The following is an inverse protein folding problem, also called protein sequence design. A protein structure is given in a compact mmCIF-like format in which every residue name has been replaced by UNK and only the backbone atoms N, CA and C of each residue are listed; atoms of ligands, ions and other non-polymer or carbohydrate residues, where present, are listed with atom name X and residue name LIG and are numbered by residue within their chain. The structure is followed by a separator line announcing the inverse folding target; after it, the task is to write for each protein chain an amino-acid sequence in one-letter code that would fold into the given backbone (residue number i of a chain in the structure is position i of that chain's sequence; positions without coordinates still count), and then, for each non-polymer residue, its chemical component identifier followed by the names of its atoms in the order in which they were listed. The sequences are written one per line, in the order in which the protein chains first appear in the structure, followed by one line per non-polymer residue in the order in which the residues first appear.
data_IF_423388484201
#
_entry.id   IF_423388484201
#
_cell.length_a   1.000
_cell.length_b   1.000
_cell.length_c   1.000
_cell.angle_alpha   90.00
_cell.angle_beta   90.00
_cell.angle_gamma   90.00
#
_symmetry.space_group_name_H-M   'P 1'
#
loop_
_entity.id
_entity.type
_entity.pdbx_description
1 polymer ?
#
# COMPACT_ATOMS: atom_id res chain seq x y z
N UNK A 1 -19.38 -9.67 21.87
CA UNK A 1 -19.25 -9.28 23.35
C UNK A 1 -17.93 -8.63 23.57
N UNK A 2 -18.57 -7.14 24.11
CA UNK A 2 -17.31 -6.02 24.06
C UNK A 2 -17.32 -6.47 25.70
N UNK A 3 -16.21 -6.56 26.09
CA UNK A 3 -15.41 -6.52 27.38
C UNK A 3 -15.08 -5.78 28.48
N UNK A 4 -14.85 -5.46 29.22
CA UNK A 4 -14.22 -4.18 29.95
C UNK A 4 -13.24 -3.23 29.12
N UNK A 5 -13.84 -2.07 29.47
CA UNK A 5 -12.56 -1.31 29.05
C UNK A 5 -11.29 -1.21 28.73
N UNK A 6 -10.09 -1.62 28.08
CA UNK A 6 -9.12 -1.91 27.75
C UNK A 6 -8.74 -3.31 27.35
N UNK A 7 -9.85 -4.04 27.63
CA UNK A 7 -9.55 -5.60 26.75
C UNK A 7 -10.63 -5.98 25.70
N UNK A 8 -10.88 -4.66 25.03
CA UNK A 8 -11.07 -4.76 24.11
C UNK A 8 -10.20 -4.93 22.85
N UNK A 9 -10.66 -5.69 22.05
CA UNK A 9 -9.53 -6.23 20.65
C UNK A 9 -9.62 -5.27 19.44
N UNK A 10 -8.08 -5.36 18.99
CA UNK A 10 -8.22 -4.35 17.96
C UNK A 10 -9.04 -4.76 16.40
N UNK A 11 -9.40 -4.19 15.88
CA UNK A 11 -10.42 -4.28 14.68
C UNK A 11 -9.72 -5.18 13.73
N UNK A 12 -9.77 -5.83 12.55
CA UNK A 12 -9.31 -7.00 11.77
C UNK A 12 -8.99 -5.65 10.81
N UNK A 13 -9.42 -4.83 10.41
CA UNK A 13 -9.18 -3.62 9.40
C UNK A 13 -8.40 -3.26 10.27
N UNK A 14 -7.75 -2.67 11.21
CA UNK A 14 -6.65 -1.87 11.77
C UNK A 14 -5.55 -2.73 11.73
N UNK A 15 -6.07 -3.64 12.74
CA UNK A 15 -4.78 -5.30 12.37
C UNK A 15 -4.26 -5.55 10.76
N UNK A 16 -4.91 -5.77 9.80
CA UNK A 16 -3.97 -5.93 8.65
C UNK A 16 -3.45 -4.44 7.77
N UNK A 17 -4.40 -3.47 8.56
CA UNK A 17 -3.77 -2.00 7.86
C UNK A 17 -2.33 -1.78 8.99
N UNK A 18 -2.20 -2.67 10.10
CA UNK A 18 -0.67 -2.39 10.71
C UNK A 18 -0.06 -3.05 10.10
N UNK A 19 -0.06 -4.56 9.54
CA UNK A 19 0.28 -5.25 8.57
C UNK A 19 1.05 -4.50 7.52
N UNK A 20 -0.14 -3.88 6.75
CA UNK A 20 0.30 -2.90 5.33
C UNK A 20 1.85 -2.12 5.71
N UNK A 21 1.44 -1.42 7.37
CA UNK A 21 2.00 -0.30 7.56
C UNK A 21 4.06 -1.26 7.94
N UNK A 22 3.75 -2.07 8.28
CA UNK A 22 4.93 -2.84 8.93
C UNK A 22 5.63 -3.29 7.44
N UNK A 23 4.99 -3.63 6.65
CA UNK A 23 5.77 -3.42 5.04
C UNK A 23 6.98 -2.43 4.57
N UNK A 24 5.57 -1.07 4.97
CA UNK A 24 5.77 0.00 4.34
C UNK A 24 7.30 0.69 4.81
N UNK A 25 7.67 -0.29 5.91
CA UNK A 25 9.31 0.28 6.20
C UNK A 25 10.04 -0.50 5.89
N UNK A 26 9.69 -1.80 4.91
CA UNK A 26 10.82 -2.07 3.83
C UNK A 26 10.83 -1.29 2.66
N UNK A 27 9.85 -0.54 2.08
CA UNK A 27 10.20 0.06 0.92
C UNK A 27 11.82 0.79 0.73
N UNK A 28 12.06 0.36 -0.29
CA UNK A 28 13.47 0.89 -0.86
C UNK A 28 13.38 2.69 -1.26
N UNK A 29 11.97 3.42 -1.49
CA UNK A 29 12.30 4.44 -2.29
C UNK A 29 12.44 5.85 -0.82
N UNK A 30 12.86 6.76 -1.29
CA UNK A 30 13.01 7.79 -0.57
C UNK A 30 12.76 8.62 -0.02
N UNK A 31 11.23 8.90 -1.42
CA UNK A 31 10.26 9.77 -1.25
C UNK A 31 9.23 9.44 -0.24
N UNK A 32 8.37 8.41 -0.40
CA UNK A 32 6.98 7.91 -0.14
C UNK A 32 7.53 6.36 0.10
N UNK A 33 7.12 5.94 1.36
CA UNK A 33 7.09 3.77 1.28
C UNK A 33 5.67 3.83 1.66
N UNK A 34 5.88 2.89 1.07
CA UNK A 34 4.16 2.18 0.55
C UNK A 34 3.62 0.76 1.66
N UNK A 35 3.64 0.25 1.86
CA UNK A 35 3.07 -1.58 2.21
C UNK A 35 1.74 -1.51 2.15
N UNK A 36 1.20 -2.55 0.90
CA UNK A 36 -0.17 -3.22 0.70
C UNK A 36 0.18 -4.46 1.36
N UNK A 37 -1.24 -5.07 1.69
CA UNK A 37 -1.42 -6.64 1.76
C UNK A 37 -2.54 -6.82 1.75
N UNK A 38 -2.89 -8.39 0.80
CA UNK A 38 -4.08 -8.59 0.13
C UNK A 38 -4.67 -9.67 0.93
N UNK A 39 -5.93 -9.70 1.66
CA UNK A 39 -6.20 -10.16 2.24
C UNK A 39 -7.65 -11.23 1.73
N UNK A 40 -7.63 -12.50 2.00
CA UNK A 40 -8.94 -13.47 1.48
C UNK A 40 -9.55 -14.56 2.55
N UNK A 41 -10.69 -14.47 2.52
CA UNK A 41 -11.31 -15.65 4.55
C UNK A 41 -10.27 -15.18 5.09
N UNK A 42 -10.07 -14.20 5.72
CA UNK A 42 -9.43 -13.58 6.71
C UNK A 42 -8.32 -14.40 7.00
N UNK A 43 -7.57 -14.51 5.92
CA UNK A 43 -6.15 -14.43 5.94
C UNK A 43 -5.27 -13.93 4.98
N UNK A 44 -4.49 -13.28 5.25
CA UNK A 44 -3.49 -12.77 4.74
C UNK A 44 -2.52 -13.38 3.93
N UNK A 45 -3.02 -13.36 2.51
CA UNK A 45 -2.54 -14.28 1.32
C UNK A 45 -1.06 -13.68 0.49
N UNK A 46 -0.72 -12.21 0.61
CA UNK A 46 0.05 -11.49 -0.64
C UNK A 46 0.51 -10.27 0.47
N UNK A 47 1.50 -10.22 0.31
CA UNK A 47 2.41 -8.63 0.78
C UNK A 47 2.25 -7.84 -0.30
N UNK A 48 2.94 -6.94 -0.07
CA UNK A 48 3.85 -5.91 -1.16
C UNK A 48 4.16 -4.85 -0.25
N UNK A 49 5.70 -3.97 -1.10
CA UNK A 49 6.16 -2.72 -0.54
C UNK A 49 6.70 -2.36 -1.67
N UNK A 50 6.87 -0.91 -1.99
CA UNK A 50 7.15 -0.51 -3.08
C UNK A 50 9.02 0.13 -3.16
N UNK A 51 9.28 -0.23 -4.23
CA UNK A 51 10.93 -0.30 -4.55
C UNK A 51 11.27 -0.67 -5.85
N UNK A 52 12.46 -0.66 -5.80
CA UNK A 52 13.05 -1.05 -7.24
C UNK A 52 12.67 -2.11 -7.53
N UNK A 53 13.01 -2.67 -9.13
CA UNK A 53 12.58 -4.31 -9.37
C UNK A 53 13.70 -5.03 -9.32
N UNK A 54 13.53 -6.57 -8.65
CA UNK A 54 15.06 -7.18 -8.80
C UNK A 54 15.93 -6.75 -9.38
N UNK A 55 17.01 -7.00 -9.24
CA UNK A 55 18.57 -6.84 -9.42
C UNK A 55 18.85 -5.37 -10.32
N UNK A 56 18.00 -4.78 -9.82
CA UNK A 56 18.15 -2.94 -10.22
C UNK A 56 18.71 -2.24 -8.81
N UNK A 57 19.37 -1.46 -8.72
CA UNK A 57 20.00 -0.49 -7.50
C UNK A 57 18.56 0.18 -6.99
N UNK A 58 18.96 0.29 -5.60
CA UNK A 58 17.60 0.75 -5.14
C UNK A 58 18.03 2.45 -4.65
N UNK A 59 16.69 3.33 -4.82
CA UNK A 59 17.18 4.83 -4.50
C UNK A 59 17.54 4.81 -3.02
N UNK A 60 16.84 4.34 -2.19
CA UNK A 60 17.55 4.00 -0.94
C UNK A 60 19.01 4.28 -0.98
N UNK A 61 19.61 3.31 -1.71
CA UNK A 61 21.35 3.26 -2.13
C UNK A 61 21.41 4.40 -2.63
N UNK A 62 21.27 4.58 -3.64
CA UNK A 62 21.43 5.65 -4.18
C UNK A 62 21.74 7.00 -3.38
N UNK A 63 20.76 7.24 -2.67
CA UNK A 63 20.55 8.85 -1.83
C UNK A 63 20.07 9.34 -2.92
N UNK A 64 19.39 9.07 -3.90
CA UNK A 64 18.40 10.07 -5.22
C UNK A 64 17.58 9.61 -6.03
N UNK A 65 17.04 10.19 -6.34
CA UNK A 65 15.33 10.11 -6.71
C UNK A 65 15.02 10.60 -8.34
N UNK A 66 15.26 10.25 -9.61
CA UNK A 66 15.76 10.54 -10.24
C UNK A 66 14.08 11.85 -11.18
N UNK A 67 12.72 11.48 -10.51
CA UNK A 67 12.58 12.82 -10.71
C UNK A 67 12.47 13.82 -10.02
N UNK A 68 13.19 13.60 -8.57
CA UNK A 68 13.53 14.77 -7.61
C UNK A 68 13.99 15.45 -8.37
N UNK A 69 15.03 14.69 -8.97
CA UNK A 69 16.34 15.49 -10.07
C UNK A 69 15.94 16.36 -10.99
N UNK A 70 15.40 15.52 -11.76
CA UNK A 70 14.60 16.49 -12.84
C UNK A 70 13.57 17.56 -12.67
N UNK A 71 13.20 17.55 -11.14
CA UNK A 71 12.16 18.72 -10.96
C UNK A 71 10.87 18.75 -11.36
N UNK A 72 10.65 17.02 -11.11
CA UNK A 72 9.11 16.09 -11.54
C UNK A 72 8.40 16.78 -10.43
N UNK A 73 6.83 16.79 -10.73
CA UNK A 73 5.97 17.52 -9.46
C UNK A 73 5.69 15.76 -9.26
N UNK A 74 4.58 15.25 -8.11
CA UNK A 74 3.94 14.13 -8.04
C UNK A 74 3.07 13.88 -9.00
N UNK A 75 2.99 12.44 -9.54
CA UNK A 75 2.02 12.24 -10.89
C UNK A 75 2.75 12.40 -12.19
N UNK A 76 4.16 13.56 -12.33
CA UNK A 76 4.55 13.45 -13.20
C UNK A 76 5.66 12.08 -13.31
N UNK A 77 6.49 12.24 -14.54
CA UNK A 77 7.89 11.33 -14.81
C UNK A 77 7.65 10.12 -14.30
N UNK A 78 6.51 9.07 -14.04
CA UNK A 78 6.65 7.80 -13.61
C UNK A 78 7.44 6.82 -14.54
N UNK A 79 7.50 7.32 -15.89
CA UNK A 79 8.16 6.27 -16.83
C UNK A 79 9.97 6.34 -16.24
N UNK A 80 10.59 7.78 -15.05
CA UNK A 80 11.53 7.73 -15.03
C UNK A 80 11.99 7.39 -13.26
N UNK A 81 10.62 6.42 -12.96
CA UNK A 81 10.63 5.94 -11.54
C UNK A 81 11.26 4.64 -11.70
N UNK A 82 12.08 3.95 -11.15
CA UNK A 82 12.09 2.74 -11.07
C UNK A 82 11.19 1.33 -9.92
N UNK A 83 10.38 2.71 -9.05
CA UNK A 83 9.54 1.50 -8.18
C UNK A 83 8.49 0.96 -8.56
N UNK A 84 8.41 -0.60 -8.63
CA UNK A 84 7.10 -1.37 -8.64
C UNK A 84 6.61 -0.76 -7.33
N UNK A 85 5.31 -0.50 -7.64
CA UNK A 85 4.33 0.21 -6.21
C UNK A 85 3.66 -0.83 -5.50
N UNK A 86 3.67 -0.93 -4.29
CA UNK A 86 3.18 -1.31 -2.70
C UNK A 86 1.84 -2.63 -3.88
N UNK A 87 0.92 -2.08 -3.81
CA UNK A 87 -0.06 -2.99 -4.75
C UNK A 87 0.55 -3.55 -5.83
N UNK A 88 1.19 -3.23 -6.97
CA UNK A 88 1.72 -3.57 -8.03
C UNK A 88 2.58 -5.31 -7.19
N UNK A 89 3.14 -5.20 -6.32
CA UNK A 89 4.18 -5.94 -5.69
C UNK A 89 3.20 -6.97 -5.26
N UNK A 90 1.94 -6.66 -4.33
CA UNK A 90 0.90 -7.51 -3.91
C UNK A 90 0.39 -8.50 -4.51
N UNK A 91 -0.41 -7.93 -5.89
CA UNK A 91 -1.21 -8.35 -6.89
C UNK A 91 -0.23 -9.44 -7.70
N UNK A 92 1.14 -9.24 -7.79
CA UNK A 92 2.06 -10.06 -8.46
C UNK A 92 2.37 -11.56 -7.75
N UNK A 93 2.35 -11.38 -6.60
CA UNK A 93 2.72 -12.35 -5.12
C UNK A 93 1.12 -13.17 -5.14
N UNK A 94 0.16 -12.79 -5.94
CA UNK A 94 -1.14 -14.02 -6.12
C UNK A 94 -1.61 -13.96 -7.27
N UNK A 95 -2.07 -15.26 -7.44
CA UNK A 95 -2.61 -15.47 -8.57
C UNK A 95 -4.58 -15.06 -8.62
N UNK A 96 -4.66 -14.99 -9.78
CA UNK A 96 -6.20 -14.10 -10.26
C UNK A 96 -7.19 -14.91 -9.39
N UNK A 97 -6.74 -16.15 -9.06
CA UNK A 97 -8.31 -16.52 -7.98
C UNK A 97 -7.83 -16.18 -6.82
N UNK A 98 -6.71 -16.17 -6.71
CA UNK A 98 -6.66 -15.46 -5.24
C UNK A 98 -6.83 -13.66 -5.02
N UNK A 99 -7.02 -13.18 -5.87
CA UNK A 99 -7.70 -11.95 -6.26
C UNK A 99 -8.97 -11.61 -6.03
N UNK A 100 -9.57 -12.60 -6.63
CA UNK A 100 -10.94 -12.17 -7.38
C UNK A 100 -11.64 -12.54 -6.06
N UNK A 101 -12.10 -11.53 -5.32
CA UNK A 101 -13.25 -10.95 -3.77
C UNK A 101 -12.53 -11.34 -2.70
N UNK A 102 -11.14 -10.98 -2.99
CA UNK A 102 -10.36 -10.38 -2.03
C UNK A 102 -10.43 -8.73 -1.83
N UNK A 103 -9.69 -8.70 -0.28
CA UNK A 103 -9.68 -7.10 -0.02
C UNK A 103 -8.39 -6.70 0.33
N UNK A 104 -7.91 -5.31 0.25
CA UNK A 104 -6.54 -5.35 0.21
C UNK A 104 -6.50 -3.68 1.00
N UNK A 105 -5.17 -3.95 1.59
CA UNK A 105 -4.95 -3.03 2.80
C UNK A 105 -3.91 -1.98 2.44
N UNK A 106 -3.71 -0.74 2.50
CA UNK A 106 -2.71 -0.03 1.70
C UNK A 106 -2.00 1.06 2.86
N UNK A 107 -1.08 1.29 3.35
CA UNK A 107 -0.70 2.38 4.32
C UNK A 107 0.52 3.11 3.59
N UNK A 108 0.92 3.67 3.93
CA UNK A 108 2.22 5.08 3.39
C UNK A 108 2.71 5.55 5.05
N UNK A 109 3.99 5.59 4.32
CA UNK A 109 4.65 6.69 5.72
C UNK A 109 5.68 7.42 4.74
N UNK A 110 5.76 8.38 5.88
CA UNK A 110 7.06 9.69 5.28
C UNK A 110 7.96 8.95 6.01
N UNK A 111 9.07 9.14 5.15
CA UNK A 111 10.37 8.40 5.43
C UNK A 111 11.10 9.55 6.43
N UNK A 112 11.28 10.85 6.44
CA UNK A 112 11.57 11.77 7.52
C UNK A 112 11.47 11.29 8.99
N UNK A 113 10.29 10.81 8.96
CA UNK A 113 9.71 11.37 10.33
C UNK A 113 9.20 10.11 10.47
N UNK A 114 8.93 9.02 9.80
CA UNK A 114 7.94 7.63 9.72
C UNK A 114 6.54 8.16 10.40
N UNK A 115 6.21 9.46 10.10
CA UNK A 115 4.77 9.49 10.25
C UNK A 115 3.80 9.15 9.22
N UNK A 116 2.17 9.07 9.44
CA UNK A 116 1.71 8.20 8.69
C UNK A 116 1.05 9.21 7.56
N UNK A 117 1.54 8.83 6.17
CA UNK A 117 1.06 9.67 5.01
C UNK A 117 -0.29 8.99 4.53
N UNK A 118 -1.04 9.54 4.06
CA UNK A 118 -2.15 9.25 3.81
C UNK A 118 -2.14 9.01 2.61
N UNK A 119 -2.06 7.24 2.60
CA UNK A 119 -2.47 6.88 1.14
C UNK A 119 -3.88 6.61 0.38
N UNK A 120 -3.06 6.61 -0.56
CA UNK A 120 -4.03 6.30 -2.11
C UNK A 120 -3.38 5.79 -3.36
N UNK A 121 -4.32 4.24 -3.63
CA UNK A 121 -4.26 3.94 -5.19
C UNK A 121 -3.96 4.95 -5.89
N UNK A 122 -3.00 4.95 -6.90
CA UNK A 122 -2.20 6.14 -8.23
C UNK A 122 -3.57 5.39 -9.38
N UNK A 123 -4.02 5.99 -10.16
CA UNK A 123 -5.05 5.70 -11.70
C UNK A 123 -3.79 4.00 -11.89
N UNK A 124 -2.98 3.80 -12.41
CA UNK A 124 -2.37 2.99 -12.96
C UNK A 124 -2.93 1.75 -11.85
N UNK A 125 -2.04 1.72 -11.00
CA UNK A 125 -2.67 0.73 -9.57
C UNK A 125 -4.08 0.30 -9.58
N UNK A 126 -4.98 1.19 -9.39
CA UNK A 126 -6.38 1.50 -9.27
C UNK A 126 -7.17 0.25 -10.35
N UNK A 127 -6.45 0.78 -11.69
CA UNK A 127 -7.09 0.19 -12.42
C UNK A 127 -6.52 -1.91 -12.76
N UNK A 128 -5.52 -2.11 -12.09
CA UNK A 128 -4.70 -3.14 -11.71
C UNK A 128 -5.49 -4.02 -10.58
N UNK A 129 -6.47 -3.02 -9.83
CA UNK A 129 -6.83 -3.51 -8.44
C UNK A 129 -8.14 -3.79 -8.74
N UNK A 130 -8.50 -3.19 -9.78
CA UNK A 130 -10.15 -3.10 -10.18
C UNK A 130 -10.60 -4.25 -11.14
N UNK A 131 -9.44 -4.76 -11.89
CA UNK A 131 -8.82 -5.82 -13.11
C UNK A 131 -8.86 -7.23 -12.31
N UNK A 132 -7.97 -6.66 -11.09
CA UNK A 132 -7.91 -8.43 -10.37
C UNK A 132 -8.83 -8.84 -9.49
N UNK A 133 -10.06 -8.22 -9.96
CA UNK A 133 -11.10 -8.66 -8.84
C UNK A 133 -11.46 -8.16 -7.21
N UNK A 134 -10.32 -7.23 -6.70
CA UNK A 134 -10.77 -6.82 -5.77
C UNK A 134 -11.56 -6.22 -4.88
N UNK A 135 -12.31 -7.17 -3.82
CA UNK A 135 -13.64 -6.00 -3.34
C UNK A 135 -13.26 -5.12 -2.35
N UNK A 136 -12.71 -4.92 -2.01
CA UNK A 136 -12.74 -3.74 -1.19
C UNK A 136 -10.68 -3.31 -1.13
N UNK A 137 -10.91 -1.87 -1.08
CA UNK A 137 -9.66 -1.16 -0.48
C UNK A 137 -9.49 0.04 -0.07
N UNK A 138 -9.46 -0.77 1.62
CA UNK A 138 -8.68 0.06 2.66
C UNK A 138 -7.76 0.74 2.66
N UNK A 139 -7.30 2.09 3.34
CA UNK A 139 -6.68 2.78 3.27
C UNK A 139 -6.35 3.40 4.41
N UNK A 140 -5.24 3.41 5.34
CA UNK A 140 -4.37 4.16 6.24
C UNK A 140 -4.46 5.43 6.09
N UNK A 141 -5.50 6.28 6.83
CA UNK A 141 -5.40 7.72 6.58
C UNK A 141 -4.91 8.87 7.87
N UNK A 142 -4.51 7.82 8.71
CA UNK A 142 -3.89 8.07 10.38
C UNK A 142 -3.60 7.00 11.08
N UNK A 143 -2.90 7.78 12.42
CA UNK A 143 -2.27 6.94 12.90
C UNK A 143 -2.83 5.94 14.03
N UNK A 144 -3.81 6.54 14.49
CA UNK A 144 -4.82 6.06 15.67
C UNK A 144 -5.67 4.86 14.92
N UNK A 145 -5.95 3.80 16.25
CA UNK A 145 -7.36 2.80 15.70
C UNK A 145 -9.30 3.54 14.92
N UNK A 146 -9.39 2.65 13.99
CA UNK A 146 -10.01 3.67 12.92
C UNK A 146 -9.75 4.73 11.99
N UNK A 147 -8.62 4.86 11.91
CA UNK A 147 -8.74 6.12 11.23
C UNK A 147 -8.31 5.35 10.24
N UNK A 148 -8.92 4.99 8.94
CA UNK A 148 -9.01 4.31 7.53
C UNK A 148 -10.03 5.07 6.97
N UNK A 149 -10.41 4.84 5.53
CA UNK A 149 -11.06 5.15 4.55
C UNK A 149 -11.59 3.43 3.27
N UNK A 150 -12.39 3.50 3.20
CA UNK A 150 -12.45 2.38 2.26
C UNK A 150 -12.83 3.33 0.82
N UNK A 151 -11.57 3.34 -0.30
CA UNK A 151 -11.84 3.28 -1.30
C UNK A 151 -12.89 2.68 -2.48
N UNK A 152 -13.48 3.79 -3.08
CA UNK A 152 -14.68 3.17 -3.68
C UNK A 152 -14.26 3.34 -5.12
N UNK A 153 -13.93 2.34 -5.59
CA UNK A 153 -12.92 2.05 -6.94
C UNK A 153 -13.86 2.03 -8.21
N UNK A 154 -14.88 1.43 -8.26
CA UNK A 154 -15.89 1.37 -9.17
C UNK A 154 -17.42 2.25 -8.96
N UNK A 155 -16.84 3.64 -8.10
CA UNK A 155 -18.23 4.36 -8.56
C UNK A 155 -17.84 5.42 -9.77
N UNK A 156 -16.83 5.02 -10.19
CA UNK A 156 -16.83 6.46 -11.46
C UNK A 156 -17.24 5.18 -12.86
N UNK A 157 -17.96 5.82 -13.39
CA UNK A 157 -18.42 5.17 -15.03
C UNK A 157 -17.16 5.55 -15.82
#
# INVERSE_FOLDING_TARGET
MVGPEGTKRISKIDTYLNVAEAFAYRSTCIKRKYGAVIVKDDVVISTGYNGSPRGYDNCCDLGVCPRIQLGMHQGEGYGLCRAIHAEQNALLNCSREQTIGADLYLAGINPGDNSIHRAKPCPLCSRLIIQAGIQNVYLRVGAKAGEYEVCLLYTSP
#
